data_IF_964095307229
#
_entry.id   IF_964095307229
#
_cell.length_a   1.000
_cell.length_b   1.000
_cell.length_c   1.000
_cell.angle_alpha   90.00
_cell.angle_beta   90.00
_cell.angle_gamma   90.00
#
_symmetry.space_group_name_H-M   'P 1'
#
loop_
_entity.id
_entity.type
_entity.pdbx_description
1 polymer ?
#
# COMPACT_ATOMS: atom_id res chain seq x y z
N UNK A 1 -0.96 -1.14 -0.41
CA UNK A 1 -2.40 -1.19 -0.53
C UNK A 1 -2.67 -3.12 -1.17
N UNK A 2 -3.75 -3.44 -0.79
CA UNK A 2 -4.06 -4.59 -1.90
C UNK A 2 -5.05 -4.11 -2.41
N UNK A 3 -5.72 -4.95 -3.67
CA UNK A 3 -6.83 -4.61 -4.41
C UNK A 3 -8.16 -5.41 -4.47
N UNK A 4 -7.90 -5.96 -3.63
CA UNK A 4 -8.88 -7.25 -2.69
C UNK A 4 -9.85 -6.57 -1.86
N UNK A 5 -10.73 -7.94 -1.18
CA UNK A 5 -11.98 -7.29 -0.63
C UNK A 5 -11.59 -6.10 0.08
N UNK A 6 -12.69 -5.25 0.38
CA UNK A 6 -12.72 -4.38 1.77
C UNK A 6 -11.62 -3.14 1.54
N UNK A 7 -10.71 -3.18 0.47
CA UNK A 7 -9.91 -2.01 -0.34
C UNK A 7 -10.33 -1.11 -1.00
N UNK A 8 -11.68 -0.45 -1.59
CA UNK A 8 -12.29 -0.52 -2.08
C UNK A 8 -12.45 0.94 -1.49
N UNK A 9 -12.68 1.62 -0.75
CA UNK A 9 -12.85 2.85 -0.05
C UNK A 9 -11.58 3.24 0.42
N UNK A 10 -10.60 2.60 0.59
CA UNK A 10 -9.26 3.04 0.82
C UNK A 10 -8.18 3.35 -0.33
N UNK A 11 -8.60 3.24 -1.11
CA UNK A 11 -8.02 3.24 -2.89
C UNK A 11 -7.67 4.45 -3.07
N UNK A 12 -9.15 5.34 -3.18
CA UNK A 12 -8.82 6.72 -3.54
C UNK A 12 -8.02 7.61 -3.09
N UNK A 13 -8.00 7.16 -1.46
CA UNK A 13 -7.14 8.24 -0.57
C UNK A 13 -5.32 7.99 -1.10
N UNK A 14 -5.24 6.54 -1.19
CA UNK A 14 -4.14 5.73 -1.64
C UNK A 14 -3.64 6.36 -3.18
N UNK A 15 -4.44 6.59 -4.35
CA UNK A 15 -3.97 7.06 -5.13
C UNK A 15 -3.62 8.80 -5.48
N UNK A 16 -4.92 9.79 -4.35
CA UNK A 16 -4.56 10.78 -4.35
C UNK A 16 -3.02 11.22 -3.28
N UNK A 17 -2.96 10.36 -2.83
CA UNK A 17 -1.60 10.92 -1.96
C UNK A 17 -0.32 10.79 -2.43
N UNK A 18 -0.39 9.10 -3.30
CA UNK A 18 0.63 8.62 -4.58
C UNK A 18 1.09 10.18 -5.74
N UNK A 19 -0.15 10.45 -6.04
CA UNK A 19 -0.10 11.64 -7.02
C UNK A 19 0.40 13.08 -6.79
N UNK A 20 -0.44 13.17 -5.09
CA UNK A 20 0.24 14.32 -4.33
C UNK A 20 2.25 14.24 -4.10
N UNK A 21 2.37 13.42 -4.16
CA UNK A 21 4.13 13.20 -3.59
C UNK A 21 4.54 13.06 -5.11
N UNK A 22 3.60 12.26 -6.13
CA UNK A 22 4.70 12.71 -7.40
C UNK A 22 4.48 14.33 -8.23
N UNK A 23 4.07 15.14 -7.94
CA UNK A 23 3.55 16.39 -8.21
C UNK A 23 4.72 17.63 -7.57
N UNK A 24 4.89 17.02 -6.05
CA UNK A 24 5.81 17.33 -5.16
C UNK A 24 7.22 17.30 -5.40
N UNK A 25 7.71 15.84 -6.48
CA UNK A 25 8.86 15.65 -6.38
C UNK A 25 9.19 14.90 -5.24
N UNK A 26 8.39 14.27 -4.09
CA UNK A 26 8.74 13.82 -3.16
C UNK A 26 9.23 12.28 -2.98
N UNK A 27 10.19 11.66 -2.89
CA UNK A 27 10.56 10.48 -3.36
C UNK A 27 9.86 9.50 -2.07
N UNK A 28 8.83 8.30 -2.58
CA UNK A 28 8.31 7.56 -1.65
C UNK A 28 7.85 6.23 -2.63
N UNK A 29 7.81 5.56 -1.67
CA UNK A 29 7.69 4.02 -2.23
C UNK A 29 5.95 3.93 -1.99
N UNK A 30 5.24 3.42 -3.04
CA UNK A 30 3.47 3.09 -3.19
C UNK A 30 3.82 1.66 -3.59
N UNK A 31 3.27 1.03 -2.77
CA UNK A 31 3.20 -0.71 -3.14
C UNK A 31 1.74 -1.20 -3.45
N UNK A 32 1.10 -1.62 -4.63
CA UNK A 32 0.36 -2.18 -5.26
C UNK A 32 0.44 -3.69 -5.10
N UNK A 33 -0.18 -4.30 -4.49
CA UNK A 33 -0.53 -5.59 -4.04
C UNK A 33 -1.48 -6.22 -4.85
N UNK A 34 -1.71 -7.54 -5.76
CA UNK A 34 -2.74 -8.14 -6.11
C UNK A 34 -4.23 -8.37 -5.61
N UNK A 35 -5.14 -8.74 -6.41
CA UNK A 35 -6.67 -8.65 -6.19
C UNK A 35 -7.17 -9.69 -5.68
N UNK A 36 -6.11 -10.68 -4.50
CA UNK A 36 -6.48 -11.51 -3.39
C UNK A 36 -5.56 -10.51 -1.93
N UNK A 37 -5.34 -9.76 -2.37
CA UNK A 37 -5.15 -8.72 -0.95
C UNK A 37 -6.40 -8.00 -0.16
N UNK A 38 -6.28 -8.38 1.07
CA UNK A 38 -8.00 -7.69 1.24
C UNK A 38 -7.18 -6.67 2.33
N UNK A 39 -8.25 -5.67 3.15
CA UNK A 39 -8.30 -4.60 3.66
C UNK A 39 -8.47 -5.51 5.07
N UNK A 40 -7.42 -6.56 5.90
CA UNK A 40 -7.57 -7.22 7.02
C UNK A 40 -6.18 -7.56 7.67
N UNK A 41 -6.48 -7.87 8.96
CA UNK A 41 -5.14 -8.62 9.56
C UNK A 41 -4.14 -9.55 9.37
N UNK A 42 -4.60 -10.78 8.66
CA UNK A 42 -4.17 -11.52 8.08
C UNK A 42 -3.08 -10.93 6.79
N UNK A 43 -3.45 -10.43 5.85
CA UNK A 43 -2.62 -9.42 5.06
C UNK A 43 -1.54 -8.24 5.83
N UNK A 44 -2.18 -7.55 6.90
CA UNK A 44 -1.13 -6.70 7.04
C UNK A 44 -0.26 -7.32 7.91
N UNK A 45 -0.20 -8.39 8.36
CA UNK A 45 0.91 -9.68 8.71
C UNK A 45 1.70 -9.65 8.10
N UNK A 46 1.43 -10.34 6.70
CA UNK A 46 2.64 -10.38 5.90
C UNK A 46 2.95 -9.10 5.19
N UNK A 47 2.48 -8.47 4.93
CA UNK A 47 2.98 -7.08 4.64
C UNK A 47 3.74 -6.37 5.34
N UNK A 48 3.33 -6.20 6.76
CA UNK A 48 4.55 -5.72 7.71
C UNK A 48 6.12 -5.86 7.69
N UNK A 49 6.62 -7.48 7.92
CA UNK A 49 7.55 -8.00 7.47
C UNK A 49 8.18 -7.73 5.89
N UNK A 50 7.54 -7.83 4.72
CA UNK A 50 8.03 -7.73 3.79
C UNK A 50 8.44 -6.15 3.70
N UNK A 51 7.26 -5.26 4.11
CA UNK A 51 8.07 -4.11 4.17
C UNK A 51 9.53 -3.53 5.25
N UNK A 52 9.76 -4.52 6.20
CA UNK A 52 10.33 -3.90 6.92
C UNK A 52 11.61 -4.28 6.36
N UNK A 53 11.59 -5.38 5.62
CA UNK A 53 13.05 -6.72 5.03
C UNK A 53 13.73 -5.47 3.64
N UNK A 54 12.67 -4.90 3.14
CA UNK A 54 13.03 -3.99 2.42
C UNK A 54 13.67 -2.52 2.72
N UNK A 55 13.25 -2.37 3.71
CA UNK A 55 14.08 -1.40 4.51
C UNK A 55 15.31 -1.95 5.38
N UNK A 56 15.74 -3.13 4.95
CA UNK A 56 16.74 -3.67 5.80
C UNK A 56 16.82 -3.91 7.14
N UNK A 57 15.69 -3.90 7.64
CA UNK A 57 15.15 -3.94 9.15
C UNK A 57 14.48 -5.11 9.49
#
# INVERSE_FOLDING_TARGET
>A
TGLGAWEQDGLPSFYTLKEAFEHKNIPAWFAEWEYDVSHDWIWWRKQMPYFLNQLNL
#
